data_IF_988933593312
#
_entry.id   IF_988933593312
#
_cell.length_a   1.000
_cell.length_b   1.000
_cell.length_c   1.000
_cell.angle_alpha   90.00
_cell.angle_beta   90.00
_cell.angle_gamma   90.00
#
_symmetry.space_group_name_H-M   'P 1'
#
loop_
_entity.id
_entity.type
_entity.pdbx_description
1 polymer ?
#
# COMPACT_ATOMS: atom_id res chain seq x y z
N UNK A 1 -15.89 13.85 -10.01
CA UNK A 1 -14.59 13.49 -9.23
C UNK A 1 -15.31 14.00 -7.52
N UNK A 2 -14.47 13.76 -6.76
CA UNK A 2 -14.42 14.34 -5.21
C UNK A 2 -13.29 13.62 -4.45
N UNK A 3 -12.94 15.24 -3.81
CA UNK A 3 -11.67 15.14 -3.06
C UNK A 3 -12.13 15.74 -1.37
N UNK A 4 -11.66 14.77 -0.69
CA UNK A 4 -11.46 14.74 0.75
C UNK A 4 -10.35 15.01 1.74
N UNK A 5 -10.54 15.90 2.24
CA UNK A 5 -9.40 16.38 3.21
C UNK A 5 -9.73 16.03 4.73
N UNK A 6 -8.92 15.19 5.29
CA UNK A 6 -9.29 14.51 6.14
C UNK A 6 -8.45 15.61 7.92
N UNK A 7 -8.75 16.30 8.30
CA UNK A 7 -7.80 17.37 8.83
C UNK A 7 -7.25 16.73 10.37
N UNK A 8 -7.68 15.46 10.94
CA UNK A 8 -7.12 14.75 11.94
C UNK A 8 -5.48 14.11 11.55
N UNK A 9 -5.54 13.79 10.31
CA UNK A 9 -4.52 13.20 10.01
C UNK A 9 -3.74 13.66 8.60
N UNK A 10 -4.22 14.85 7.94
CA UNK A 10 -3.46 15.79 6.95
C UNK A 10 -3.85 14.61 5.57
N UNK A 11 -4.54 13.68 5.79
CA UNK A 11 -4.92 12.77 4.15
C UNK A 11 -5.99 13.56 3.71
N UNK A 12 -5.21 13.17 2.43
CA UNK A 12 -6.14 13.52 0.89
C UNK A 12 -7.02 12.29 0.29
N UNK A 13 -8.47 12.56 0.01
CA UNK A 13 -8.61 11.11 -0.72
C UNK A 13 -9.60 11.75 -1.57
N UNK A 14 -8.86 11.14 -2.84
CA UNK A 14 -9.57 11.46 -4.63
C UNK A 14 -9.49 10.32 -4.75
N UNK A 15 -11.23 10.87 -5.00
CA UNK A 15 -11.99 9.55 -5.91
C UNK A 15 -13.20 10.11 -7.07
N UNK A 16 -12.55 9.38 -8.48
CA UNK A 16 -12.84 9.85 -9.62
C UNK A 16 -13.02 8.89 -10.66
N UNK A 17 -13.93 9.15 -11.49
CA UNK A 17 -13.92 7.83 -12.98
C UNK A 17 -12.60 8.10 -13.75
N UNK A 18 -12.70 7.53 -14.89
CA UNK A 18 -11.70 6.93 -15.59
C UNK A 18 -11.38 8.20 -16.08
N UNK A 19 -12.61 9.27 -16.67
CA UNK A 19 -11.94 9.86 -17.41
C UNK A 19 -11.52 11.63 -16.84
N UNK A 20 -12.35 11.57 -15.77
CA UNK A 20 -11.48 12.36 -14.66
C UNK A 20 -10.82 12.39 -14.15
N UNK A 21 -9.65 11.16 -13.41
CA UNK A 21 -8.55 11.39 -13.48
C UNK A 21 -7.73 10.97 -14.75
N UNK A 22 -7.82 10.80 -15.78
CA UNK A 22 -6.84 10.93 -17.53
C UNK A 22 -6.76 12.61 -17.23
N UNK A 23 -7.72 13.01 -17.33
CA UNK A 23 -7.89 14.74 -17.46
C UNK A 23 -6.89 15.28 -16.11
N UNK A 24 -7.02 14.60 -15.18
CA UNK A 24 -6.15 15.14 -14.21
C UNK A 24 -4.44 15.13 -14.42
N UNK A 25 -4.60 13.61 -14.91
CA UNK A 25 -3.06 13.47 -15.28
C UNK A 25 -2.82 14.26 -16.82
N UNK A 26 -3.60 14.72 -17.92
CA UNK A 26 -3.15 15.68 -18.65
C UNK A 26 -2.61 17.11 -18.21
N UNK A 27 -3.64 17.53 -17.20
CA UNK A 27 -3.03 18.65 -16.49
C UNK A 27 -1.65 18.97 -15.63
N UNK A 28 -1.55 17.11 -14.96
CA UNK A 28 0.00 17.34 -14.57
C UNK A 28 0.82 17.29 -15.66
N UNK A 29 0.80 16.48 -16.66
CA UNK A 29 1.86 16.53 -17.63
C UNK A 29 1.63 17.69 -18.55
N UNK A 30 1.08 18.83 -18.59
CA UNK A 30 1.11 20.28 -19.24
C UNK A 30 2.14 21.17 -18.22
N UNK A 31 1.61 20.57 -16.63
CA UNK A 31 2.04 21.61 -15.67
C UNK A 31 1.70 22.45 -15.33
N UNK A 32 0.24 22.61 -15.63
CA UNK A 32 -0.65 23.75 -14.95
C UNK A 32 -2.29 23.70 -15.36
N UNK A 33 -2.99 24.86 -14.55
CA UNK A 33 -4.11 24.68 -15.08
C UNK A 33 -4.84 23.90 -13.57
N UNK A 34 -6.47 24.23 -14.01
CA UNK A 34 -7.24 23.65 -13.20
C UNK A 34 -8.31 22.41 -13.28
N UNK A 35 -8.99 22.35 -11.88
CA UNK A 35 -10.48 21.00 -12.60
C UNK A 35 -11.38 21.28 -11.65
N UNK A 36 -12.41 21.64 -11.61
CA UNK A 36 -13.35 21.38 -10.28
C UNK A 36 -13.83 20.24 -10.14
N UNK A 37 -13.73 19.66 -8.86
CA UNK A 37 -14.54 18.88 -8.17
C UNK A 37 -15.97 19.04 -7.64
N UNK A 38 -16.41 17.72 -7.34
CA UNK A 38 -18.15 17.59 -7.26
C UNK A 38 -17.79 18.38 -5.64
N UNK A 39 -19.00 19.18 -5.65
CA UNK A 39 -19.33 19.24 -3.86
C UNK A 39 -20.52 18.10 -3.62
N UNK A 40 -20.22 17.60 -2.53
CA UNK A 40 -21.03 16.84 -2.04
C UNK A 40 -21.13 17.33 -0.54
N UNK A 41 -23.03 16.99 -0.62
CA UNK A 41 -23.77 17.49 0.64
C UNK A 41 -23.32 17.05 2.15
N UNK A 42 -22.97 17.35 3.03
CA UNK A 42 -22.09 16.47 4.78
C UNK A 42 -21.17 15.93 4.98
N UNK A 43 -20.01 16.70 4.65
CA UNK A 43 -18.94 15.62 5.22
C UNK A 43 -19.13 15.04 6.92
N UNK A 44 -18.67 13.96 7.25
CA UNK A 44 -18.55 13.94 8.27
C UNK A 44 -18.04 14.47 8.87
N UNK A 45 -17.97 14.66 10.71
CA UNK A 45 -17.33 15.50 11.37
C UNK A 45 -15.93 15.48 11.36
N UNK A 46 -14.61 16.32 10.85
CA UNK A 46 -13.29 16.25 10.60
C UNK A 46 -13.20 15.68 9.25
N UNK A 47 -14.03 16.28 8.46
CA UNK A 47 -13.75 16.40 6.85
C UNK A 47 -14.00 17.47 5.99
N UNK A 48 -13.04 18.03 5.34
CA UNK A 48 -13.18 19.42 3.94
C UNK A 48 -13.36 18.63 2.66
N UNK A 49 -14.53 19.52 2.46
CA UNK A 49 -14.48 18.68 0.66
C UNK A 49 -14.31 20.35 0.13
N UNK A 50 -12.97 19.21 -0.80
CA UNK A 50 -12.18 20.47 -1.38
C UNK A 50 -12.97 20.20 -3.14
N UNK A 51 -12.93 21.52 -3.47
CA UNK A 51 -13.98 21.91 -4.89
C UNK A 51 -13.34 22.00 -5.80
N UNK A 52 -12.20 21.93 -6.07
CA UNK A 52 -10.60 22.13 -7.02
C UNK A 52 -9.73 21.28 -7.19
N UNK A 53 -8.66 21.08 -8.11
CA UNK A 53 -7.43 20.88 -8.25
C UNK A 53 -6.89 21.75 -9.15
N UNK A 54 -5.84 22.04 -8.31
CA UNK A 54 -4.78 22.60 -9.12
C UNK A 54 -3.24 22.60 -9.19
N UNK A 55 -2.85 22.69 -10.32
CA UNK A 55 -1.48 22.16 -10.79
C UNK A 55 -0.85 23.37 -11.31
N UNK A 56 0.97 23.67 -10.77
CA UNK A 56 1.20 24.61 -11.07
C UNK A 56 3.09 24.09 -11.43
N UNK A 57 3.59 24.49 -12.22
CA UNK A 57 4.85 24.56 -12.46
C UNK A 57 5.59 25.27 -11.49
N UNK A 58 7.08 24.51 -10.89
CA UNK A 58 7.50 25.09 -9.97
C UNK A 58 8.98 24.59 -9.81
N UNK A 59 9.74 25.50 -11.10
CA UNK A 59 11.06 25.01 -11.28
C UNK A 59 11.97 24.38 -10.52
N UNK A 60 12.79 23.47 -10.39
CA UNK A 60 13.94 22.48 -9.61
C UNK A 60 13.29 22.21 -8.06
N UNK A 61 11.63 21.97 -8.20
CA UNK A 61 11.06 21.21 -6.99
C UNK A 61 10.46 19.88 -6.81
N UNK A 62 10.95 19.11 -6.24
CA UNK A 62 9.98 18.00 -6.14
C UNK A 62 8.79 18.46 -5.79
N UNK A 63 7.27 17.54 -6.73
CA UNK A 63 5.97 17.71 -6.07
C UNK A 63 5.60 17.81 -4.79
N UNK A 64 4.91 18.82 -4.41
CA UNK A 64 4.36 19.56 -3.02
C UNK A 64 2.91 18.77 -3.35
N UNK A 65 2.43 18.30 -2.07
CA UNK A 65 1.04 18.21 -2.26
C UNK A 65 0.28 19.13 -1.22
N UNK A 66 -0.95 19.82 -1.54
CA UNK A 66 -1.29 19.97 -0.29
C UNK A 66 -2.61 20.37 -0.50
N UNK A 67 -3.80 20.34 0.86
CA UNK A 67 -4.66 21.00 0.95
C UNK A 67 -4.73 22.48 1.66
N UNK A 68 -5.57 23.20 0.38
CA UNK A 68 -5.55 24.48 0.86
C UNK A 68 -6.90 25.12 0.89
N UNK A 69 -7.28 24.75 2.38
CA UNK A 69 -8.76 24.67 3.16
C UNK A 69 -9.77 26.26 3.22
N UNK A 70 -8.75 27.18 2.79
CA UNK A 70 -9.27 28.54 3.04
C UNK A 70 -9.96 29.00 1.42
N UNK A 71 -9.10 28.35 0.45
CA UNK A 71 -9.73 28.25 -1.05
C UNK A 71 -10.33 26.77 -1.69
N UNK A 72 -10.44 25.86 -0.52
CA UNK A 72 -11.16 24.39 -0.70
C UNK A 72 -10.69 23.83 -1.65
N UNK A 73 -9.27 23.94 -1.86
CA UNK A 73 -8.37 23.52 -3.05
C UNK A 73 -7.22 22.56 -2.94
N UNK A 74 -6.97 21.33 -3.14
CA UNK A 74 -5.79 20.68 -3.95
C UNK A 74 -4.65 21.83 -4.19
N UNK A 75 -3.82 21.78 -4.02
CA UNK A 75 -2.56 22.09 -4.80
C UNK A 75 -1.30 21.47 -4.96
N UNK A 76 -1.33 20.90 -6.48
CA UNK A 76 -0.17 20.05 -6.72
C UNK A 76 0.98 20.88 -7.62
N UNK A 77 2.02 21.00 -7.21
CA UNK A 77 3.23 21.96 -7.41
C UNK A 77 4.69 21.29 -7.51
N UNK A 78 4.92 21.32 -8.53
CA UNK A 78 6.46 20.97 -8.54
C UNK A 78 6.92 21.14 -10.36
N UNK A 79 8.34 20.59 -10.13
CA UNK A 79 9.41 20.66 -11.59
C UNK A 79 8.37 19.69 -12.61
N UNK A 80 8.51 20.13 -13.79
CA UNK A 80 7.57 19.05 -15.03
C UNK A 80 8.30 17.95 -15.04
N UNK A 81 9.09 17.57 -14.68
CA UNK A 81 9.55 16.34 -14.76
C UNK A 81 8.66 15.24 -13.40
N UNK A 82 8.69 15.54 -12.50
CA UNK A 82 8.52 15.11 -11.44
C UNK A 82 6.94 15.26 -11.14
N UNK A 83 6.04 16.47 -12.07
CA UNK A 83 4.75 16.13 -12.12
C UNK A 83 4.50 15.29 -13.02
N UNK A 84 5.69 15.21 -14.15
CA UNK A 84 5.01 13.98 -15.06
C UNK A 84 5.40 12.82 -14.79
N UNK A 85 6.22 12.30 -13.71
CA UNK A 85 6.06 10.82 -12.92
C UNK A 85 4.83 10.78 -12.32
N UNK A 86 4.25 11.52 -11.24
CA UNK A 86 3.21 11.28 -11.09
C UNK A 86 1.91 11.45 -11.92
N UNK A 87 1.87 12.09 -13.35
CA UNK A 87 0.75 11.77 -14.45
C UNK A 87 0.79 10.26 -14.71
N UNK A 88 1.81 10.02 -14.52
CA UNK A 88 2.14 8.62 -15.49
C UNK A 88 1.59 7.74 -14.55
N UNK A 89 1.85 7.28 -13.01
CA UNK A 89 1.16 7.02 -12.19
C UNK A 89 -0.24 7.00 -12.32
N UNK A 90 -0.86 8.16 -11.84
CA UNK A 90 -2.34 8.13 -12.03
C UNK A 90 -2.83 7.75 -13.08
N UNK A 91 -2.46 7.99 -14.43
CA UNK A 91 -3.12 7.57 -15.86
C UNK A 91 -2.65 5.68 -15.84
N UNK A 92 -1.63 5.40 -15.34
CA UNK A 92 -1.44 3.97 -15.13
C UNK A 92 -3.04 3.43 -14.26
N UNK A 93 -3.08 3.77 -13.29
CA UNK A 93 -4.10 3.89 -11.83
C UNK A 93 -5.57 3.68 -12.67
N UNK A 94 -5.23 4.71 -13.94
CA UNK A 94 -7.16 5.00 -14.60
C UNK A 94 -7.21 3.97 -15.70
N UNK A 95 -6.04 3.32 -16.14
CA UNK A 95 -6.04 2.73 -17.38
C UNK A 95 -6.23 1.22 -16.80
N UNK A 96 -5.88 1.27 -15.23
CA UNK A 96 -6.09 -0.29 -14.90
C UNK A 96 -7.76 -0.49 -14.40
N UNK A 97 -8.05 -2.09 -14.84
CA UNK A 97 -9.59 -2.59 -14.67
C UNK A 97 -9.30 -3.66 -13.38
N UNK A 98 -8.34 -3.76 -12.48
CA UNK A 98 -8.01 -4.56 -11.49
C UNK A 98 -8.94 -3.64 -10.69
N UNK A 99 -8.64 -2.53 -10.56
CA UNK A 99 -9.39 -2.25 -9.31
C UNK A 99 -8.47 -1.05 -8.04
N UNK A 100 -8.77 -1.05 -6.61
CA UNK A 100 -7.62 -0.66 -5.80
C UNK A 100 -7.78 0.91 -5.69
N UNK A 101 -6.14 1.37 -4.96
CA UNK A 101 -5.62 2.77 -5.15
C UNK A 101 -4.45 3.04 -5.36
N UNK A 102 -3.81 4.49 -5.42
CA UNK A 102 -2.50 4.57 -5.28
C UNK A 102 -2.33 5.90 -3.79
N UNK A 103 -1.20 5.07 -3.72
CA UNK A 103 -0.81 5.82 -1.92
C UNK A 103 0.07 6.52 -2.72
N UNK A 104 0.50 8.01 -2.41
CA UNK A 104 1.45 9.14 -2.68
C UNK A 104 1.50 9.71 -1.38
N UNK A 105 2.59 9.31 -0.66
CA UNK A 105 3.24 9.53 0.49
C UNK A 105 4.82 10.03 0.67
N UNK A 106 5.37 10.86 0.93
CA UNK A 106 6.39 10.86 1.06
C UNK A 106 7.57 10.41 2.17
N UNK A 107 8.33 9.81 1.72
CA UNK A 107 9.29 9.13 2.74
C UNK A 107 10.87 9.37 2.05
N UNK A 108 12.23 9.39 2.94
CA UNK A 108 13.28 10.05 2.59
C UNK A 108 13.85 8.73 1.35
N UNK A 109 14.23 9.53 -0.04
CA UNK A 109 14.33 9.05 -1.04
C UNK A 109 13.32 8.91 -1.93
N UNK A 110 12.16 9.63 -1.61
CA UNK A 110 11.21 9.38 -2.55
C UNK A 110 11.42 9.52 -3.95
N UNK A 111 11.79 8.99 -5.46
CA UNK A 111 11.95 10.02 -6.53
C UNK A 111 11.56 11.17 -6.70
N UNK A 112 10.16 12.04 -6.31
CA UNK A 112 9.54 13.17 -7.32
C UNK A 112 9.20 13.59 -6.37
N UNK A 113 8.46 13.18 -4.97
CA UNK A 113 8.06 13.92 -3.92
C UNK A 113 8.67 14.76 -3.10
N UNK A 114 8.14 16.06 -2.60
CA UNK A 114 8.69 17.07 -1.76
C UNK A 114 8.48 16.37 0.22
N UNK A 115 9.65 17.04 0.55
CA UNK A 115 9.09 17.16 2.13
C UNK A 115 8.35 17.87 2.43
N UNK A 116 6.81 17.15 3.23
CA UNK A 116 6.52 18.32 3.58
C UNK A 116 4.75 17.99 3.02
N UNK A 117 4.72 17.20 1.65
CA UNK A 117 3.53 17.10 0.98
C UNK A 117 2.54 15.87 1.91
N UNK A 118 1.45 16.67 1.94
CA UNK A 118 0.06 15.99 2.63
C UNK A 118 0.18 14.58 1.74
N UNK A 119 -0.28 13.45 2.73
CA UNK A 119 -0.39 12.10 2.00
C UNK A 119 -1.30 12.17 1.14
N UNK A 120 -1.80 11.61 0.06
CA UNK A 120 -2.76 11.87 -1.11
C UNK A 120 -3.10 10.18 -1.68
N UNK A 121 -4.23 9.78 -1.17
CA UNK A 121 -5.02 8.42 -1.99
C UNK A 121 -5.44 8.67 -2.90
N UNK A 122 -5.24 8.15 -4.29
CA UNK A 122 -5.91 8.29 -5.30
C UNK A 122 -6.99 6.73 -5.52
N UNK A 123 -8.24 7.10 -5.52
CA UNK A 123 -8.98 5.33 -5.86
C UNK A 123 -8.98 5.19 -7.27
N UNK A 124 -9.27 3.96 -7.63
CA UNK A 124 -9.48 3.55 -9.05
C UNK A 124 -10.96 3.79 -9.43
N UNK A 125 -11.14 3.85 -10.48
CA UNK A 125 -12.66 4.20 -10.90
C UNK A 125 -13.38 3.15 -10.72
N UNK A 126 -12.62 1.67 -10.38
CA UNK A 126 -13.35 0.32 -10.12
C UNK A 126 -13.60 0.21 -9.09
N UNK A 127 -13.43 0.48 -7.92
CA UNK A 127 -13.92 0.43 -6.50
C UNK A 127 -13.15 -0.39 -6.15
N UNK A 128 -13.14 -0.06 -4.63
CA UNK A 128 -12.19 -0.61 -3.55
C UNK A 128 -11.58 -2.43 -3.77
N UNK A 129 -10.77 -3.00 -3.37
CA UNK A 129 -10.03 -4.28 -3.92
C UNK A 129 -9.80 -4.45 -5.25
N UNK A 130 -8.95 -4.83 -5.61
CA UNK A 130 -7.85 -4.93 -7.05
C UNK A 130 -8.62 -6.50 -7.02
N UNK A 131 -8.67 -7.12 -8.30
CA UNK A 131 -9.53 -8.27 -8.47
C UNK A 131 -8.01 -9.09 -8.85
N UNK A 132 -6.80 -9.00 -8.49
CA UNK A 132 -5.73 -9.03 -7.87
C UNK A 132 -5.75 -8.28 -6.88
N UNK A 133 -5.64 -9.30 -5.34
CA UNK A 133 -5.85 -8.52 -4.66
C UNK A 133 -4.36 -7.76 -3.81
N UNK A 134 -4.49 -6.44 -3.89
CA UNK A 134 -3.48 -5.69 -2.99
C UNK A 134 -4.47 -4.74 -2.59
N UNK A 135 -4.46 -4.87 -0.88
CA UNK A 135 -4.07 -4.27 0.06
C UNK A 135 -5.18 -3.12 0.39
N UNK A 136 -6.23 -3.14 1.60
CA UNK A 136 -6.37 -1.85 2.45
C UNK A 136 -5.15 -1.26 3.58
N UNK A 137 -4.82 -0.32 3.15
CA UNK A 137 -3.72 0.68 4.05
C UNK A 137 -2.98 -0.02 5.01
N UNK A 138 -1.39 -0.03 4.12
CA UNK A 138 -0.12 -1.13 4.83
C UNK A 138 -0.23 -2.53 5.08
N UNK A 139 -1.17 -3.09 5.17
CA UNK A 139 -1.20 -4.49 4.88
C UNK A 139 -1.84 -5.36 4.37
N UNK A 140 -1.48 -6.56 2.92
CA UNK A 140 -2.29 -7.36 2.58
C UNK A 140 -2.92 -8.36 3.52
N UNK A 141 -2.59 -8.65 4.54
CA UNK A 141 -2.68 -9.33 5.42
C UNK A 141 -4.01 -9.02 6.51
N UNK A 142 -3.69 -7.50 6.60
CA UNK A 142 -4.57 -7.06 7.45
C UNK A 142 -6.41 -6.56 6.72
N UNK A 143 -6.03 -6.34 5.41
CA UNK A 143 -7.67 -6.45 5.05
C UNK A 143 -8.20 -7.75 4.48
N UNK A 144 -7.31 -8.90 4.48
CA UNK A 144 -8.06 -10.28 4.37
C UNK A 144 -8.39 -10.90 5.90
N UNK A 145 -7.69 -10.30 6.94
CA UNK A 145 -8.18 -11.04 8.56
C UNK A 145 -9.39 -9.57 8.69
N UNK A 146 -9.52 -8.47 8.21
CA UNK A 146 -10.98 -7.62 8.77
C UNK A 146 -11.82 -8.25 7.85
N UNK A 147 -11.64 -8.62 6.61
CA UNK A 147 -12.87 -9.17 5.66
C UNK A 147 -13.26 -10.46 6.40
N UNK A 148 -12.04 -11.57 6.47
CA UNK A 148 -12.44 -12.71 7.31
C UNK A 148 -13.59 -11.96 9.02
N UNK A 149 -13.38 -11.11 9.51
CA UNK A 149 -13.83 -11.17 10.37
C UNK A 149 -15.59 -10.58 10.70
N UNK A 150 -15.31 -10.24 9.52
CA UNK A 150 -17.00 -9.34 8.77
C UNK A 150 -17.46 -10.25 8.52
N UNK A 151 -17.25 -11.24 7.87
CA UNK A 151 -18.06 -12.39 6.85
C UNK A 151 -19.15 -13.69 7.67
N UNK A 152 -20.18 -13.03 7.22
CA UNK A 152 -21.37 -13.50 7.60
C UNK A 152 -21.35 -15.08 7.46
N UNK A 153 -20.75 -15.59 7.26
CA UNK A 153 -20.63 -17.20 6.82
C UNK A 153 -19.21 -17.80 7.71
N UNK A 154 -18.31 -16.98 8.19
CA UNK A 154 -17.29 -17.85 8.76
C UNK A 154 -17.81 -18.06 10.63
N UNK A 155 -17.66 -18.87 11.31
CA UNK A 155 -17.79 -18.98 12.56
C UNK A 155 -17.18 -18.29 13.56
N UNK A 156 -17.21 -18.19 14.78
CA UNK A 156 -16.95 -17.16 15.43
C UNK A 156 -15.22 -17.14 16.06
N UNK A 157 -15.19 -18.86 15.69
CA UNK A 157 -13.60 -19.37 15.40
C UNK A 157 -12.50 -18.97 14.85
N UNK A 158 -13.26 -18.45 13.21
CA UNK A 158 -12.42 -17.89 12.31
C UNK A 158 -12.52 -16.53 12.85
N UNK A 159 -12.96 -15.51 13.40
CA UNK A 159 -12.95 -14.46 13.91
C UNK A 159 -12.10 -14.33 15.05
N UNK A 160 -11.69 -15.15 15.97
CA UNK A 160 -10.64 -15.16 16.71
C UNK A 160 -9.41 -15.56 16.00
N UNK A 161 -9.21 -16.44 15.33
CA UNK A 161 -8.08 -16.60 14.19
C UNK A 161 -7.31 -15.62 13.71
N UNK A 162 -9.08 -14.85 12.85
CA UNK A 162 -8.10 -13.37 12.37
C UNK A 162 -7.91 -12.23 13.34
N UNK A 163 -8.45 -12.02 14.61
CA UNK A 163 -7.68 -11.56 15.50
C UNK A 163 -6.40 -11.65 16.26
N UNK A 164 -6.19 -12.50 15.72
CA UNK A 164 -4.76 -13.37 16.04
C UNK A 164 -3.95 -13.10 14.98
N UNK A 165 -4.09 -13.00 14.23
CA UNK A 165 -3.29 -13.36 12.91
C UNK A 165 -2.95 -11.31 12.61
N UNK A 166 -3.99 -10.53 13.05
CA UNK A 166 -3.92 -9.78 12.71
C UNK A 166 -2.38 -9.10 14.34
N UNK A 167 -2.87 -9.98 15.17
CA UNK A 167 -1.72 -9.55 16.10
C UNK A 167 -0.55 -9.97 15.76
N UNK A 168 -0.31 -11.17 14.74
CA UNK A 168 0.89 -11.84 14.50
C UNK A 168 1.72 -10.93 13.18
N UNK A 169 0.78 -10.53 12.89
CA UNK A 169 1.66 -9.36 11.70
C UNK A 169 1.88 -8.40 11.99
N UNK A 170 1.42 -7.62 12.98
CA UNK A 170 1.35 -6.67 13.58
C UNK A 170 3.37 -6.60 14.50
N UNK A 171 3.23 -8.26 14.60
CA UNK A 171 4.46 -8.31 15.53
C UNK A 171 5.72 -8.41 14.63
N UNK A 172 5.08 -9.45 13.65
CA UNK A 172 6.04 -9.67 12.54
C UNK A 172 7.02 -8.20 11.88
N UNK A 173 5.95 -7.32 11.85
CA UNK A 173 5.92 -5.90 11.12
C UNK A 173 7.52 -5.57 12.08
N UNK A 174 7.01 -5.43 13.14
CA UNK A 174 7.85 -4.75 14.30
C UNK A 174 9.05 -5.40 14.44
N UNK A 175 9.45 -6.45 14.15
CA UNK A 175 10.49 -7.39 14.71
C UNK A 175 11.06 -6.79 12.91
N UNK A 176 10.18 -6.86 12.29
CA UNK A 176 11.34 -6.71 10.49
C UNK A 176 12.19 -5.46 10.71
N UNK A 177 11.31 -4.53 11.43
CA UNK A 177 11.91 -3.00 11.60
C UNK A 177 12.63 -3.40 12.39
N UNK A 178 12.76 -3.33 14.25
CA UNK A 178 13.36 -3.44 15.07
C UNK A 178 14.36 -4.36 15.08
N UNK A 179 14.25 -5.33 14.68
CA UNK A 179 15.33 -6.67 15.05
C UNK A 179 15.93 -7.47 13.62
N UNK A 180 15.33 -7.13 12.77
CA UNK A 180 15.89 -7.90 11.29
C UNK A 180 16.28 -7.29 10.31
N UNK A 181 16.10 -6.07 10.58
CA UNK A 181 17.19 -5.02 9.35
C UNK A 181 18.02 -4.40 10.00
N UNK A 182 18.22 -4.46 11.41
CA UNK A 182 19.49 -3.96 12.03
C UNK A 182 20.48 -5.24 12.35
N UNK A 183 19.79 -6.22 11.93
CA UNK A 183 20.89 -7.65 12.58
C UNK A 183 21.25 -8.39 11.61
N UNK A 184 20.01 -8.52 10.72
CA UNK A 184 20.28 -9.52 9.02
C UNK A 184 21.04 -9.01 7.99
N UNK A 185 21.77 -9.25 7.53
CA UNK A 185 22.25 -9.16 6.69
C UNK A 185 21.35 -8.84 4.86
N UNK A 186 21.52 -8.45 3.77
CA UNK A 186 20.76 -8.18 3.07
C UNK A 186 19.82 -9.42 2.45
N UNK A 187 20.61 -9.99 2.36
CA UNK A 187 19.90 -11.53 1.51
C UNK A 187 19.07 -12.19 2.38
N UNK A 188 19.83 -12.59 4.00
CA UNK A 188 19.25 -13.05 5.25
C UNK A 188 17.64 -12.45 5.05
N UNK A 189 17.92 -11.17 5.33
CA UNK A 189 16.79 -10.17 5.34
C UNK A 189 15.61 -10.65 4.29
N UNK A 190 16.12 -10.65 3.34
CA UNK A 190 15.11 -10.82 1.46
C UNK A 190 14.47 -12.32 1.95
N UNK A 191 15.77 -13.12 2.21
CA UNK A 191 14.82 -15.10 2.38
C UNK A 191 13.48 -14.88 3.56
N UNK A 192 13.78 -14.21 4.82
CA UNK A 192 12.96 -13.95 5.32
C UNK A 192 11.24 -13.19 5.45
N UNK A 193 11.93 -11.77 4.23
CA UNK A 193 10.91 -11.41 3.93
C UNK A 193 10.18 -12.08 2.19
N UNK A 194 10.76 -12.80 1.72
CA UNK A 194 10.14 -13.80 1.18
C UNK A 194 9.15 -15.11 1.73
N UNK A 195 9.42 -15.42 2.73
CA UNK A 195 8.37 -16.82 3.36
C UNK A 195 7.51 -15.70 4.34
N UNK A 196 7.80 -14.71 4.49
CA UNK A 196 6.30 -14.15 4.88
C UNK A 196 5.40 -13.91 3.70
N UNK A 197 5.83 -13.02 2.88
CA UNK A 197 5.18 -12.74 1.29
C UNK A 197 4.43 -14.21 0.88
N UNK A 198 4.76 -14.98 1.18
CA UNK A 198 4.32 -17.00 0.98
C UNK A 198 3.11 -17.23 2.01
N UNK A 199 3.26 -16.24 3.25
CA UNK A 199 2.40 -16.76 3.61
C UNK A 199 0.90 -16.01 3.32
N UNK A 200 1.14 -14.55 3.20
CA UNK A 200 0.40 -13.34 2.91
C UNK A 200 -0.29 -13.95 1.24
N UNK A 201 0.48 -14.74 0.64
CA UNK A 201 -0.44 -14.93 -0.40
C UNK A 201 -1.09 -16.57 -0.46
N UNK A 202 -0.53 -17.39 0.31
CA UNK A 202 -1.51 -18.63 0.84
C UNK A 202 -2.84 -17.90 2.35
N UNK A 203 -2.78 -16.39 2.33
CA UNK A 203 -3.81 -16.50 3.14
C UNK A 203 -4.83 -15.70 2.11
N UNK A 204 -4.30 -15.01 1.69
CA UNK A 204 -5.39 -14.71 -0.15
C UNK A 204 -5.80 -15.65 -0.79
N UNK A 205 -5.67 -16.62 -1.20
CA UNK A 205 -6.17 -17.72 -2.20
C UNK A 205 -6.89 -18.31 -0.79
N UNK A 206 -6.62 -18.71 0.24
CA UNK A 206 -7.64 -19.15 1.27
C UNK A 206 -8.86 -18.29 1.50
N UNK A 207 -8.58 -17.08 1.54
CA UNK A 207 -10.05 -16.21 1.15
C UNK A 207 -10.63 -16.32 0.02
N UNK A 208 -10.32 -16.38 -0.97
CA UNK A 208 -10.85 -16.35 -2.26
C UNK A 208 -11.91 -18.19 -2.09
N UNK A 209 -11.58 -18.87 -1.59
CA UNK A 209 -11.78 -20.23 -1.78
C UNK A 209 -13.22 -19.98 -0.90
N UNK A 210 -13.49 -18.92 0.13
CA UNK A 210 -14.72 -18.51 1.04
C UNK A 210 -15.72 -17.68 0.04
N UNK A 211 -15.23 -16.80 -0.91
CA UNK A 211 -16.10 -15.57 -1.21
C UNK A 211 -16.62 -16.90 -2.85
N UNK A 212 -16.05 -17.47 -2.91
CA UNK A 212 -16.55 -18.13 -4.53
C UNK A 212 -17.45 -19.24 -4.01
N UNK A 213 -17.61 -19.14 -2.55
CA UNK A 213 -18.92 -20.36 -1.64
C UNK A 213 -18.39 -22.01 -2.11
N UNK A 214 -16.68 -22.19 -2.63
CA UNK A 214 -16.35 -23.09 -2.76
C UNK A 214 -16.20 -23.84 -1.29
N UNK A 215 -15.21 -23.47 -0.21
CA UNK A 215 -14.81 -24.00 0.69
C UNK A 215 -16.12 -24.60 1.50
N UNK A 216 -15.45 -26.12 2.58
CA UNK A 216 -16.37 -25.90 3.89
C UNK A 216 -15.67 -24.97 4.84
N UNK A 217 -16.51 -24.66 5.66
CA UNK A 217 -16.22 -23.92 6.69
C UNK A 217 -15.17 -24.29 7.93
N UNK A 218 -15.28 -25.78 8.06
CA UNK A 218 -14.39 -26.56 8.60
C UNK A 218 -13.14 -26.52 8.50
N UNK A 219 -12.63 -26.82 6.96
CA UNK A 219 -11.70 -26.79 6.25
C UNK A 219 -10.67 -25.28 6.13
N UNK A 220 -11.92 -24.42 6.10
CA UNK A 220 -11.31 -23.18 5.93
C UNK A 220 -10.20 -22.45 7.08
N UNK A 221 -11.78 -22.72 8.37
CA UNK A 221 -11.10 -22.58 9.84
C UNK A 221 -9.81 -22.95 10.37
N UNK A 222 -9.56 -24.49 9.85
CA UNK A 222 -8.37 -25.90 9.95
C UNK A 222 -7.06 -24.78 8.88
N UNK A 223 -7.31 -24.50 7.52
CA UNK A 223 -6.43 -23.50 6.99
C UNK A 223 -6.07 -22.50 7.59
N UNK A 224 -6.91 -21.08 8.42
CA UNK A 224 -6.65 -20.76 8.53
C UNK A 224 -6.15 -20.27 10.13
N UNK A 225 -5.75 -21.42 10.59
CA UNK A 225 -5.44 -21.63 11.60
C UNK A 225 -4.01 -22.25 11.63
N UNK A 226 -3.53 -23.13 10.54
CA UNK A 226 -2.26 -23.36 10.05
C UNK A 226 -1.25 -22.07 9.47
N UNK A 227 -1.73 -21.12 9.20
CA UNK A 227 -1.35 -19.61 8.43
C UNK A 227 -1.43 -18.78 9.72
N UNK A 228 -2.19 -19.02 10.74
CA UNK A 228 -1.76 -17.67 11.69
C UNK A 228 -0.88 -18.18 12.92
N UNK A 229 -1.23 -19.43 12.87
CA UNK A 229 0.02 -20.15 13.78
C UNK A 229 1.54 -20.09 12.70
N UNK A 230 2.04 -20.22 11.75
CA UNK A 230 2.37 -20.22 10.80
C UNK A 230 2.97 -18.41 11.18
N UNK A 231 2.46 -17.26 11.01
CA UNK A 231 2.38 -16.04 10.67
C UNK A 231 3.11 -15.70 12.51
N UNK A 232 2.49 -16.63 13.36
CA UNK A 232 3.26 -16.56 15.07
C UNK A 232 4.36 -16.66 15.31
N UNK A 233 4.77 -18.02 14.57
CA UNK A 233 6.50 -18.54 14.47
C UNK A 233 7.05 -17.73 13.58
N UNK A 234 6.92 -16.84 12.80
CA UNK A 234 7.26 -16.14 11.54
C UNK A 234 8.37 -15.43 12.57
N UNK A 235 8.88 -14.40 13.48
CA UNK A 235 9.80 -13.54 14.38
C UNK A 235 11.01 -14.54 14.75
N UNK A 236 10.28 -15.65 14.82
CA UNK A 236 11.44 -16.86 15.95
C UNK A 236 11.91 -18.08 14.93
N UNK A 237 11.55 -18.30 13.71
CA UNK A 237 12.06 -19.15 12.66
C UNK A 237 13.73 -19.21 12.62
N UNK A 238 14.36 -20.35 12.73
CA UNK A 238 15.65 -20.12 12.82
C UNK A 238 16.59 -19.84 11.76
N UNK A 239 17.93 -18.82 11.90
CA UNK A 239 18.63 -18.63 10.38
C UNK A 239 18.73 -19.98 9.94
N UNK A 240 18.36 -20.00 8.74
CA UNK A 240 18.91 -21.21 7.56
C UNK A 240 20.52 -20.90 7.98
N UNK A 241 21.10 -22.03 8.57
CA UNK A 241 22.72 -21.55 8.47
C UNK A 241 23.13 -21.79 7.11
N UNK A 242 23.46 -20.64 6.10
CA UNK A 242 24.00 -21.32 5.24
C UNK A 242 25.68 -21.36 5.14
N UNK A 243 25.71 -22.88 4.80
CA UNK A 243 27.22 -23.14 5.08
C UNK A 243 28.17 -22.73 4.39
N UNK A 244 29.06 -22.41 4.76
CA UNK A 244 30.29 -21.11 5.09
C UNK A 244 31.21 -22.04 3.82
N UNK A 245 30.69 -21.22 2.57
CA UNK A 245 31.19 -21.76 1.53
C UNK A 245 32.78 -21.48 1.77
N UNK A 246 33.64 -21.90 1.96
CA UNK A 246 35.21 -22.34 2.09
C UNK A 246 36.10 -21.59 1.15
N UNK A 247 36.36 -20.01 1.22
CA UNK A 247 37.15 -19.52 0.69
C UNK A 247 38.47 -20.64 -0.11
N UNK A 248 38.78 -20.65 -1.03
CA UNK A 248 39.42 -21.11 -2.22
C UNK A 248 41.18 -20.26 -1.24
N UNK A 249 41.95 -21.08 -0.72
CA UNK A 249 43.27 -20.38 0.13
C UNK A 249 44.21 -19.77 -1.53
N UNK A 250 44.57 -18.74 -1.70
CA UNK A 250 45.49 -18.26 -2.68
C UNK A 250 46.65 -18.69 -2.33
N UNK A 251 47.46 -19.49 -3.33
CA UNK A 251 48.70 -19.62 -3.35
C UNK A 251 49.41 -18.91 -3.78
N UNK A 252 50.41 -18.28 -3.07
CA UNK A 252 51.10 -17.07 -3.94
C UNK A 252 52.88 -17.95 -4.42
N UNK A 253 52.95 -18.87 -5.45
CA UNK A 253 54.17 -19.18 -6.03
C UNK A 253 54.02 -20.02 -7.21
N UNK A 254 54.28 -19.12 -8.09
CA UNK A 254 54.86 -19.35 -9.50
C UNK A 254 55.06 -18.12 -10.52
N UNK A 255 56.25 -17.70 -9.66
CA UNK A 255 56.76 -17.17 -10.92
C UNK A 255 58.52 -17.74 -10.61
N UNK A 256 58.71 -18.42 -11.64
CA UNK A 256 60.20 -19.26 -11.76
C UNK A 256 60.15 -19.34 -13.45
#
# INVERSE_FOLDING_TARGET
MKILFFTSTGEIDLSADRAALRHLAELLTRGSGSMAAEIAPDTVVGQTVLTDVRVDTVDGQSVLVAAVPESRSLSIAGARGALKLLADNILALAESNDGGHLHIDFYPDHAYLAEGSAPLVVNSPHGGMPAHGMAVRNSVSLGVFLAVAAHPRVRFTAVELAGRGITADAAGNRWAREVAKPSLDGLSLADKLIERGELEDRLVDLWRTIENVEADPATFETQLAEIVTALEKWPSAPERTLHSVASPTYNPRSRG
#
